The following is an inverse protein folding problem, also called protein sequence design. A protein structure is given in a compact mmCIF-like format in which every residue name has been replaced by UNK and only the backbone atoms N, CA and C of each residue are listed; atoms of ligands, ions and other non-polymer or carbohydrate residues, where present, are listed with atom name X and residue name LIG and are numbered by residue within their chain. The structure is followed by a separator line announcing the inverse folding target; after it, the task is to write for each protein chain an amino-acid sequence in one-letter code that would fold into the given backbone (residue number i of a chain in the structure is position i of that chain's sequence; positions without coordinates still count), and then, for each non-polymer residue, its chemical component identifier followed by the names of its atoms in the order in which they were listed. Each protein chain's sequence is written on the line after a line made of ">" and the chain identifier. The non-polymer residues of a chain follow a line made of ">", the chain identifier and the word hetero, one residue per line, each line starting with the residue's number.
data_IF_773775570495
#
_entry.id   IF_773775570495
#
_cell.length_a   1.000
_cell.length_b   1.000
_cell.length_c   1.000
_cell.angle_alpha   90.00
_cell.angle_beta   90.00
_cell.angle_gamma   90.00
#
_symmetry.space_group_name_H-M   'P 1'
#
loop_
_entity.id
_entity.type
_entity.pdbx_description
1 polymer ?
#
# COMPACT_ATOMS: atom_id res chain seq x y z
N UNK A 1 -14.40 -3.58 6.32
CA UNK A 1 -14.08 -4.73 5.50
C UNK A 1 -12.71 -4.39 5.31
N UNK A 2 -11.89 -3.28 4.88
CA UNK A 2 -10.19 -3.27 4.18
C UNK A 2 -9.72 -3.78 5.37
N UNK A 3 -9.76 -3.13 6.40
CA UNK A 3 -8.99 -3.02 7.56
C UNK A 3 -8.85 -5.15 8.38
N UNK A 4 -10.18 -5.68 7.68
CA UNK A 4 -9.89 -7.23 7.99
C UNK A 4 -9.29 -7.80 6.90
N UNK A 5 -9.42 -7.41 5.38
CA UNK A 5 -8.69 -7.87 4.51
C UNK A 5 -7.35 -7.84 4.73
N UNK A 6 -6.46 -6.62 4.88
CA UNK A 6 -5.25 -6.29 5.36
C UNK A 6 -4.80 -6.61 6.85
N UNK A 7 -5.58 -6.81 7.50
CA UNK A 7 -5.35 -8.11 8.79
C UNK A 7 -4.92 -9.68 7.81
N UNK A 8 -6.36 -10.27 7.26
CA UNK A 8 -5.84 -11.67 6.52
C UNK A 8 -4.39 -11.84 5.58
N UNK A 9 -4.53 -10.56 5.13
CA UNK A 9 -3.33 -10.54 4.21
C UNK A 9 -2.03 -10.27 4.47
N UNK A 10 -2.16 -9.59 5.98
CA UNK A 10 -0.64 -9.10 6.54
C UNK A 10 -0.67 -10.47 7.30
N UNK A 11 -1.29 -11.42 7.95
CA UNK A 11 -1.18 -12.46 8.34
C UNK A 11 -0.41 -13.23 7.47
N UNK A 12 -1.13 -13.84 6.29
CA UNK A 12 -0.08 -14.66 5.65
C UNK A 12 1.15 -14.39 4.85
N UNK A 13 1.31 -13.13 4.74
CA UNK A 13 2.50 -12.47 3.79
C UNK A 13 3.73 -12.80 5.48
N UNK A 14 3.06 -12.63 6.27
CA UNK A 14 4.27 -12.87 7.68
C UNK A 14 4.42 -14.29 7.53
N UNK A 15 3.29 -14.90 7.65
CA UNK A 15 3.82 -16.73 8.06
C UNK A 15 4.78 -17.21 6.69
N UNK A 16 4.61 -16.39 5.56
CA UNK A 16 4.91 -16.91 4.22
C UNK A 16 6.72 -16.44 4.19
N UNK A 17 7.16 -15.68 5.07
CA UNK A 17 8.43 -14.65 5.16
C UNK A 17 8.69 -13.71 3.54
N UNK A 18 7.36 -13.44 3.09
CA UNK A 18 7.57 -12.83 2.02
C UNK A 18 8.00 -11.22 2.06
N UNK A 19 8.05 -10.83 3.29
CA UNK A 19 8.51 -9.64 3.44
C UNK A 19 9.72 -9.10 4.11
N UNK A 20 10.96 -8.95 3.44
CA UNK A 20 12.30 -8.73 3.83
C UNK A 20 12.13 -8.21 5.19
N UNK A 21 13.34 -8.39 6.02
CA UNK A 21 14.01 -7.87 7.12
C UNK A 21 14.09 -5.69 7.31
N UNK A 22 13.97 -5.63 6.65
CA UNK A 22 14.14 -3.74 5.98
C UNK A 22 13.04 -3.36 5.42
N UNK A 23 12.18 -4.14 5.34
CA UNK A 23 10.59 -3.64 5.26
C UNK A 23 9.96 -3.33 6.64
N UNK A 24 9.66 -1.86 6.14
CA UNK A 24 8.61 -1.06 7.55
C UNK A 24 7.47 -1.11 7.21
N UNK A 25 7.12 -0.66 6.43
CA UNK A 25 5.56 -0.76 6.42
C UNK A 25 4.76 -2.21 5.80
N UNK A 26 3.22 -1.96 6.51
CA UNK A 26 2.65 -3.22 6.82
C UNK A 26 3.28 -4.46 7.53
N UNK A 27 4.62 -3.91 8.30
CA UNK A 27 5.39 -4.53 9.52
C UNK A 27 4.70 -4.63 10.68
N UNK A 28 3.93 -5.10 11.71
CA UNK A 28 3.30 -4.92 13.14
C UNK A 28 4.79 -4.64 13.88
N UNK A 29 4.73 -3.82 14.32
CA UNK A 29 5.98 -3.50 15.39
C UNK A 29 7.04 -2.64 14.97
N UNK A 30 6.81 -2.18 13.54
CA UNK A 30 7.57 -1.56 12.97
C UNK A 30 7.36 0.13 12.33
N UNK A 31 7.39 1.28 12.26
CA UNK A 31 7.10 2.57 12.21
C UNK A 31 7.86 2.82 11.12
N UNK A 32 7.56 4.39 10.67
CA UNK A 32 8.50 5.63 10.00
C UNK A 32 9.28 5.81 10.94
N UNK A 33 9.66 5.78 12.02
CA UNK A 33 10.49 6.48 13.25
C UNK A 33 11.54 5.41 13.21
N UNK A 34 11.35 3.69 13.31
CA UNK A 34 11.88 2.85 13.66
C UNK A 34 12.70 2.76 12.15
N UNK A 35 11.86 3.08 11.42
CA UNK A 35 12.66 2.98 9.82
C UNK A 35 14.03 4.03 9.31
N UNK A 36 13.27 4.89 10.14
CA UNK A 36 14.54 6.66 10.09
C UNK A 36 15.71 5.95 10.67
N UNK A 37 15.29 5.23 11.98
CA UNK A 37 16.35 5.08 12.68
C UNK A 37 16.95 3.80 12.16
N UNK A 38 16.47 3.06 11.71
CA UNK A 38 17.62 2.14 11.21
C UNK A 38 18.68 2.36 10.09
N UNK A 39 18.12 3.51 8.84
CA UNK A 39 18.32 4.10 7.91
C UNK A 39 19.84 4.52 8.54
N UNK A 40 19.66 5.77 9.47
CA UNK A 40 20.49 6.07 10.18
C UNK A 40 21.66 5.43 10.63
N UNK A 41 21.31 4.65 11.72
CA UNK A 41 22.41 3.65 11.70
C UNK A 41 22.87 2.64 11.13
N UNK A 42 22.52 2.44 9.86
CA UNK A 42 23.65 2.22 8.23
C UNK A 42 24.41 2.97 7.85
N UNK A 43 23.86 4.26 7.64
CA UNK A 43 24.37 5.58 7.32
C UNK A 43 25.62 6.00 8.45
N UNK A 44 25.78 5.92 9.62
CA UNK A 44 26.66 5.96 10.68
C UNK A 44 27.79 4.94 10.35
N UNK A 45 27.12 4.05 9.98
CA UNK A 45 27.92 2.36 9.88
C UNK A 45 28.86 2.38 8.82
N UNK A 46 28.24 2.97 7.49
CA UNK A 46 28.95 3.46 6.58
C UNK A 46 30.23 4.13 6.30
N UNK A 47 29.86 5.55 7.47
CA UNK A 47 30.84 6.88 7.79
C UNK A 47 31.89 5.84 8.41
N UNK A 48 31.87 5.55 9.48
CA UNK A 48 32.27 4.99 10.44
C UNK A 48 34.14 4.15 9.93
N UNK A 49 33.50 3.47 8.73
CA UNK A 49 34.01 2.54 8.06
C UNK A 49 35.10 3.29 7.44
N UNK A 50 34.27 4.64 7.22
CA UNK A 50 35.46 5.31 6.22
C UNK A 50 35.25 5.13 4.50
N UNK A 51 33.43 4.81 4.39
CA UNK A 51 32.75 4.70 2.96
C UNK A 51 32.04 5.58 2.44
N UNK A 52 32.01 5.76 1.01
CA UNK A 52 31.11 6.65 0.80
C UNK A 52 29.50 5.87 0.49
N UNK A 53 28.29 6.79 0.34
CA UNK A 53 27.53 6.01 0.52
C UNK A 53 26.42 7.11 -0.06
N UNK A 54 25.78 6.72 -1.27
CA UNK A 54 24.53 7.52 -1.46
C UNK A 54 22.92 6.65 -1.29
N UNK A 55 21.91 7.78 -1.14
CA UNK A 55 20.94 6.97 -0.84
C UNK A 55 19.86 7.64 -2.24
N UNK A 56 19.30 6.56 -2.59
CA UNK A 56 18.02 6.56 -3.48
C UNK A 56 16.82 6.33 -2.64
N UNK A 57 15.97 7.49 -2.58
CA UNK A 57 14.47 7.86 -2.20
C UNK A 57 13.43 7.86 -3.18
N UNK A 58 12.88 6.33 -3.82
CA UNK A 58 11.72 6.29 -4.83
C UNK A 58 10.61 6.71 -3.91
N UNK A 59 9.32 6.91 -4.64
CA UNK A 59 8.31 7.34 -4.05
C UNK A 59 7.13 7.22 -5.53
N UNK A 60 6.55 5.98 -5.59
CA UNK A 60 5.25 5.36 -5.94
C UNK A 60 3.77 6.80 -5.64
N UNK A 61 3.84 7.08 -6.98
CA UNK A 61 2.02 7.91 -6.49
C UNK A 61 1.63 6.95 -6.61
N UNK A 62 0.18 6.76 -6.11
CA UNK A 62 -1.04 6.04 -6.02
C UNK A 62 -0.09 4.70 -6.71
N UNK A 63 0.53 3.83 -5.91
CA UNK A 63 1.18 2.43 -6.41
C UNK A 63 -0.07 1.39 -6.54
N UNK A 64 -0.98 1.47 -5.42
CA UNK A 64 -2.13 0.63 -5.45
C UNK A 64 -3.06 0.23 -6.67
N UNK A 65 -3.25 2.17 -6.89
CA UNK A 65 -3.86 2.47 -7.89
C UNK A 65 -3.76 1.87 -9.59
N UNK A 66 -2.60 2.03 -9.34
CA UNK A 66 -1.05 1.94 -10.78
C UNK A 66 -1.10 0.13 -10.87
N UNK A 67 -1.08 -0.56 -10.06
CA UNK A 67 -1.10 -1.97 -10.09
C UNK A 67 -2.06 -2.43 -10.82
N UNK A 68 -2.48 -2.79 -11.74
CA UNK A 68 -3.56 -3.59 -12.32
C UNK A 68 -4.05 -5.31 -11.14
N UNK A 69 -5.39 -5.18 -11.51
CA UNK A 69 -5.75 -6.08 -10.31
C UNK A 69 -5.55 -7.87 -10.30
N UNK A 70 -5.29 -7.72 -12.01
CA UNK A 70 -4.59 -9.10 -12.22
C UNK A 70 -3.21 -9.54 -11.37
N UNK A 71 -2.40 -8.53 -11.71
CA UNK A 71 -0.86 -8.77 -11.31
C UNK A 71 -1.14 -8.41 -9.95
N UNK A 72 -1.84 -8.09 -9.19
CA UNK A 72 -1.94 -8.00 -7.48
C UNK A 72 -1.96 -9.64 -7.39
N UNK A 73 -3.21 -9.59 -7.44
CA UNK A 73 -3.69 -11.46 -7.28
C UNK A 73 -2.59 -12.51 -7.74
N UNK A 74 -2.34 -12.26 -8.87
CA UNK A 74 -1.60 -13.43 -9.44
C UNK A 74 0.36 -13.17 -8.69
N UNK A 75 0.55 -12.16 -7.84
CA UNK A 75 1.70 -12.16 -7.08
C UNK A 75 1.06 -12.91 -5.99
N UNK A 76 -0.13 -12.50 -5.08
CA UNK A 76 -0.91 -13.05 -3.98
C UNK A 76 -0.71 -14.72 -3.98
N UNK A 77 -1.40 -15.17 -5.45
CA UNK A 77 -1.25 -16.52 -5.44
C UNK A 77 0.07 -17.21 -5.33
N UNK A 78 0.79 -16.51 -6.04
CA UNK A 78 2.22 -17.15 -5.95
C UNK A 78 2.69 -17.40 -4.51
N UNK A 79 2.63 -16.07 -3.53
CA UNK A 79 2.94 -15.91 -2.50
C UNK A 79 1.75 -17.04 -1.76
N UNK A 80 1.06 -18.16 -2.47
CA UNK A 80 0.14 -18.87 -1.61
C UNK A 80 -1.09 -18.76 -0.94
N UNK A 81 -1.47 -17.34 -1.15
CA UNK A 81 -2.87 -16.80 -0.62
C UNK A 81 -4.32 -17.72 -0.54
N UNK A 82 -4.33 -18.12 1.00
CA UNK A 82 -5.44 -19.09 1.15
C UNK A 82 -6.49 -18.98 -0.48
N UNK A 83 -7.69 -19.66 -0.70
CA UNK A 83 -8.33 -19.58 -1.70
C UNK A 83 -9.48 -18.53 -1.24
N UNK A 84 -9.49 -18.34 0.25
CA UNK A 84 -10.85 -17.46 1.10
C UNK A 84 -10.27 -15.97 1.11
N UNK A 85 -9.14 -15.89 0.98
CA UNK A 85 -8.29 -14.55 1.66
C UNK A 85 -8.33 -13.93 0.29
N UNK A 86 -8.27 -14.58 -1.06
CA UNK A 86 -8.12 -14.36 -2.57
C UNK A 86 -9.50 -13.98 -2.88
N UNK A 87 -10.23 -14.72 -2.59
CA UNK A 87 -11.61 -14.20 -3.04
C UNK A 87 -12.35 -12.89 -2.63
N UNK A 88 -11.83 -12.74 -0.96
CA UNK A 88 -12.39 -11.15 -0.70
C UNK A 88 -11.50 -10.57 -1.27
N UNK A 89 -10.20 -10.60 -1.72
CA UNK A 89 -9.23 -9.69 -1.87
C UNK A 89 -10.15 -8.95 -3.66
N UNK A 90 -10.17 -10.17 -4.12
CA UNK A 90 -10.47 -10.12 -5.89
C UNK A 90 -11.93 -9.50 -5.56
N UNK A 91 -13.08 -9.57 -4.29
CA UNK A 91 -14.16 -9.23 -4.50
C UNK A 91 -14.23 -7.57 -4.24
N UNK A 92 -13.05 -7.42 -3.14
CA UNK A 92 -13.00 -5.93 -2.47
C UNK A 92 -12.26 -4.77 -4.18
N UNK A 93 -11.34 -5.38 -4.61
CA UNK A 93 -10.98 -4.77 -5.66
C UNK A 93 -11.94 -4.43 -6.67
N UNK A 94 -12.69 -5.47 -7.27
CA UNK A 94 -14.31 -5.44 -7.99
C UNK A 94 -14.86 -4.31 -7.67
N UNK A 95 -15.48 -4.07 -6.33
CA UNK A 95 -16.21 -3.57 -5.88
C UNK A 95 -15.47 -1.92 -5.89
N UNK A 96 -14.33 -1.39 -5.57
CA UNK A 96 -13.38 -0.40 -5.92
C UNK A 96 -13.49 0.01 -7.42
N UNK A 97 -13.08 -0.36 -8.01
CA UNK A 97 -13.04 -0.36 -9.56
C UNK A 97 -14.96 0.16 -9.79
N UNK A 98 -15.37 -0.19 -9.33
CA UNK A 98 -16.73 -0.31 -9.49
C UNK A 98 -17.10 1.10 -9.36
N UNK A 99 -16.91 1.66 -8.02
CA UNK A 99 -17.40 3.18 -7.37
C UNK A 99 -16.14 4.11 -8.28
N UNK A 100 -15.48 3.35 -8.96
CA UNK A 100 -14.36 4.47 -9.15
C UNK A 100 -15.00 4.97 -10.78
N UNK A 101 -14.90 4.11 -11.15
CA UNK A 101 -16.50 4.41 -12.42
C UNK A 101 -17.51 4.82 -12.42
N UNK A 102 -18.38 4.72 -11.52
CA UNK A 102 -19.84 5.50 -11.16
C UNK A 102 -19.03 7.33 -10.94
N UNK A 103 -17.88 7.10 -9.89
CA UNK A 103 -17.74 8.52 -9.48
C UNK A 103 -16.97 9.17 -10.99
N UNK A 104 -16.29 8.84 -11.90
CA UNK A 104 -15.65 9.33 -13.08
C UNK A 104 -17.34 9.38 -13.87
N UNK A 105 -18.25 8.44 -13.90
CA UNK A 105 -19.47 9.01 -14.76
C UNK A 105 -20.22 10.36 -14.54
N UNK A 106 -20.04 10.56 -12.67
CA UNK A 106 -20.98 11.50 -11.69
C UNK A 106 -20.14 12.76 -12.52
N UNK A 107 -19.00 13.01 -12.33
CA UNK A 107 -18.04 13.93 -12.63
C UNK A 107 -18.01 14.36 -14.11
N UNK A 108 -17.80 13.09 -15.26
CA UNK A 108 -18.12 14.06 -16.46
C UNK A 108 -19.37 14.14 -16.60
N UNK A 109 -20.37 13.92 -15.90
CA UNK A 109 -21.81 14.67 -16.31
C UNK A 109 -22.04 15.85 -15.33
N UNK A 110 -20.87 16.27 -14.90
CA UNK A 110 -20.67 17.65 -14.40
C UNK A 110 -21.95 17.77 -12.91
N UNK A 111 -21.93 16.58 -12.48
CA UNK A 111 -22.83 16.45 -11.10
C UNK A 111 -22.13 17.20 -9.78
N UNK A 112 -23.08 17.86 -9.32
CA UNK A 112 -22.58 18.49 -7.77
C UNK A 112 -21.73 17.35 -6.81
N UNK A 113 -22.69 15.94 -7.18
CA UNK A 113 -22.30 15.23 -6.21
C UNK A 113 -20.78 14.07 -6.79
N UNK A 114 -20.35 14.48 -7.93
CA UNK A 114 -19.10 13.68 -8.71
C UNK A 114 -18.41 14.89 -7.82
N UNK A 115 -18.44 16.24 -8.35
CA UNK A 115 -17.52 17.37 -7.40
C UNK A 115 -16.81 17.26 -6.23
N UNK A 116 -18.55 17.12 -5.30
CA UNK A 116 -17.78 16.95 -3.71
C UNK A 116 -17.17 15.34 -3.43
N UNK A 117 -17.71 14.39 -4.52
CA UNK A 117 -17.12 13.59 -3.90
C UNK A 117 -15.62 13.26 -4.58
N UNK A 118 -14.91 14.18 -5.06
CA UNK A 118 -13.37 13.94 -5.65
C UNK A 118 -12.56 15.03 -4.74
N UNK A 119 -13.61 16.04 -3.81
CA UNK A 119 -12.89 16.39 -2.66
C UNK A 119 -13.52 16.00 -1.58
N UNK A 120 -14.07 14.96 -1.11
CA UNK A 120 -14.26 14.22 -0.17
C UNK A 120 -12.67 13.42 0.04
N UNK A 121 -12.62 12.65 -1.31
CA UNK A 121 -11.71 11.42 -1.54
C UNK A 121 -10.33 12.47 -1.21
N UNK A 122 -10.11 13.66 -2.36
CA UNK A 122 -8.85 13.97 -1.99
C UNK A 122 -8.46 14.42 -0.53
N UNK A 123 -9.80 14.77 0.47
CA UNK A 123 -9.55 14.90 1.75
C UNK A 123 -9.03 13.84 2.73
N UNK A 124 -9.96 12.85 2.63
CA UNK A 124 -9.98 11.73 3.24
C UNK A 124 -8.34 11.06 2.80
N UNK A 125 -8.03 10.71 1.65
CA UNK A 125 -6.75 10.68 1.18
C UNK A 125 -5.55 11.22 1.32
N UNK A 126 -5.84 13.01 1.69
CA UNK A 126 -4.36 13.35 2.52
C UNK A 126 -4.53 13.43 3.92
N UNK A 127 -5.39 13.14 4.50
CA UNK A 127 -5.33 12.70 6.06
C UNK A 127 -4.87 11.64 6.67
N UNK A 128 -5.13 10.38 5.69
CA UNK A 128 -4.23 9.05 6.05
C UNK A 128 -3.06 8.68 5.43
N UNK A 129 -2.64 9.98 4.80
CA UNK A 129 -1.09 9.10 4.53
C UNK A 129 0.28 9.94 5.74
N UNK A 130 -0.17 9.16 6.82
CA UNK A 130 1.18 9.10 7.37
C UNK A 130 1.44 7.43 7.32
N UNK A 131 1.59 7.34 5.73
CA UNK A 131 2.14 6.12 5.96
C UNK A 131 3.90 6.04 5.62
N UNK A 132 4.14 5.07 6.63
CA UNK A 132 5.96 4.50 6.44
C UNK A 132 6.18 3.91 5.34
#
# INVERSE_FOLDING_TARGET
>A
MELLILAAVSRQIKDKRVIRSGQHGLTKGKSCLTNLIALYEDISRWIDDGRTMDVVYLNFSKALDTISHSTLVAKLRKYGLEDQVERWVVNWLKETSQWDSLAEGLYRAGSLRGQYWDLYYSMTWMRERQVC
#
